data_IF_008152676280
#
_entry.id   IF_008152676280
#
_cell.length_a   1.000
_cell.length_b   1.000
_cell.length_c   1.000
_cell.angle_alpha   90.00
_cell.angle_beta   90.00
_cell.angle_gamma   90.00
#
_symmetry.space_group_name_H-M   'P 1'
#
loop_
_entity.id
_entity.type
_entity.pdbx_description
1 polymer ?
#
# COMPACT_ATOMS: atom_id res chain seq x y z
N UNK A 1 25.97 -37.53 -17.21
CA UNK A 1 25.96 -36.71 -15.95
C UNK A 1 25.46 -37.20 -15.05
N UNK A 2 25.63 -37.86 -13.83
CA UNK A 2 24.68 -38.68 -12.82
C UNK A 2 25.52 -38.32 -11.26
N UNK A 3 26.39 -37.72 -11.21
CA UNK A 3 27.61 -37.22 -10.51
C UNK A 3 26.74 -36.28 -8.84
N UNK A 4 26.27 -35.48 -9.88
CA UNK A 4 25.16 -34.55 -9.09
C UNK A 4 24.38 -34.78 -8.71
N UNK A 5 23.50 -36.40 -9.00
CA UNK A 5 22.28 -36.31 -8.64
C UNK A 5 22.93 -37.53 -7.15
N UNK A 6 24.16 -38.09 -7.12
CA UNK A 6 24.29 -39.11 -6.32
C UNK A 6 25.05 -38.52 -5.18
N UNK A 7 25.41 -37.14 -5.29
CA UNK A 7 25.79 -36.13 -4.30
C UNK A 7 25.08 -35.76 -3.44
N UNK A 8 23.67 -35.08 -3.91
CA UNK A 8 22.91 -35.04 -3.58
C UNK A 8 21.68 -35.99 -2.41
N UNK A 9 21.90 -37.29 -2.54
CA UNK A 9 21.72 -38.42 -2.35
C UNK A 9 22.73 -38.35 -1.21
N UNK A 10 23.51 -38.50 -0.97
CA UNK A 10 24.54 -38.47 0.00
C UNK A 10 24.89 -37.60 0.99
N UNK A 11 24.41 -35.78 0.47
CA UNK A 11 25.00 -35.05 1.73
C UNK A 11 23.42 -34.42 1.54
N UNK A 12 22.61 -35.71 1.65
CA UNK A 12 20.54 -35.24 1.83
C UNK A 12 20.85 -33.61 2.75
N UNK A 13 21.55 -33.84 4.35
CA UNK A 13 21.05 -32.46 5.04
C UNK A 13 21.91 -31.43 4.84
N UNK A 14 22.47 -31.15 3.87
CA UNK A 14 23.25 -29.78 3.30
C UNK A 14 22.20 -29.25 2.11
N UNK A 15 22.16 -30.11 1.21
CA UNK A 15 21.07 -29.94 0.22
C UNK A 15 19.89 -29.58 0.50
N UNK A 16 18.88 -30.49 1.53
CA UNK A 16 17.91 -30.31 2.26
C UNK A 16 18.12 -28.71 2.98
N UNK A 17 18.76 -28.37 3.92
CA UNK A 17 19.46 -26.76 4.41
C UNK A 17 18.94 -25.86 3.17
N UNK A 18 19.45 -26.39 2.46
CA UNK A 18 19.69 -25.03 1.03
C UNK A 18 18.79 -25.02 0.53
N UNK A 19 17.98 -26.35 0.14
CA UNK A 19 15.75 -25.97 -0.57
C UNK A 19 15.26 -25.17 0.70
N UNK A 20 15.76 -25.55 2.21
CA UNK A 20 14.70 -25.07 3.31
C UNK A 20 14.86 -23.50 2.80
N UNK A 21 16.40 -23.43 2.99
CA UNK A 21 16.36 -21.48 2.92
C UNK A 21 16.12 -21.11 2.01
N UNK A 22 16.06 -21.59 0.79
CA UNK A 22 15.24 -20.98 -0.65
C UNK A 22 14.14 -20.95 -0.54
N UNK A 23 13.42 -21.89 -0.06
CA UNK A 23 11.98 -22.21 0.48
C UNK A 23 11.29 -21.19 1.18
N UNK A 24 12.23 -20.61 2.26
CA UNK A 24 12.19 -19.61 3.72
C UNK A 24 12.39 -18.02 2.82
N UNK A 25 12.83 -18.05 1.97
CA UNK A 25 13.50 -16.98 1.49
C UNK A 25 12.20 -16.32 0.40
N UNK A 26 11.86 -16.96 -0.13
CA UNK A 26 10.59 -17.42 -1.16
C UNK A 26 9.17 -16.98 -0.57
N UNK A 27 9.38 -17.72 1.06
CA UNK A 27 7.76 -17.61 1.12
C UNK A 27 7.92 -16.15 2.28
N UNK A 28 9.13 -15.65 2.95
CA UNK A 28 8.98 -14.48 3.22
C UNK A 28 9.15 -13.16 2.29
N UNK A 29 9.45 -13.28 0.98
CA UNK A 29 8.99 -12.29 -0.24
C UNK A 29 7.49 -12.90 -0.53
N UNK A 30 7.01 -13.56 -0.73
CA UNK A 30 5.80 -13.70 -1.32
C UNK A 30 4.87 -13.20 0.49
N UNK A 31 5.05 -13.06 1.40
CA UNK A 31 4.69 -12.18 2.75
C UNK A 31 4.64 -11.18 2.66
N UNK A 32 5.95 -10.52 2.07
CA UNK A 32 6.13 -8.75 2.43
C UNK A 32 5.49 -8.66 1.00
N UNK A 33 5.25 -9.05 0.36
CA UNK A 33 4.41 -8.24 -1.27
C UNK A 33 2.76 -8.20 -0.78
N UNK A 34 2.51 -10.04 -0.10
CA UNK A 34 0.82 -9.98 0.47
C UNK A 34 1.06 -9.09 1.23
N UNK A 35 1.89 -8.30 2.57
CA UNK A 35 1.51 -7.54 3.20
C UNK A 35 1.72 -5.92 2.82
N UNK A 36 2.96 -5.95 1.76
CA UNK A 36 2.74 -4.23 0.81
C UNK A 36 1.21 -4.14 0.15
N UNK A 37 1.16 -5.16 -0.49
CA UNK A 37 0.10 -4.87 -1.65
C UNK A 37 -1.27 -4.89 -0.39
N UNK A 38 -1.49 -5.51 0.68
CA UNK A 38 -2.63 -5.30 1.54
C UNK A 38 -2.41 -3.57 2.12
N UNK A 39 -2.02 -3.23 2.30
CA UNK A 39 -1.52 -2.20 3.06
C UNK A 39 -1.51 -1.01 2.19
N UNK A 40 -1.21 -1.42 0.80
CA UNK A 40 -1.57 0.04 -0.38
C UNK A 40 -3.09 -0.10 -0.87
N UNK A 41 -3.69 -1.26 -0.76
CA UNK A 41 -4.93 -1.48 -1.14
C UNK A 41 -5.73 -0.95 0.06
N UNK A 42 -5.61 -1.24 1.22
CA UNK A 42 -6.27 -0.27 2.34
C UNK A 42 -6.00 1.00 2.74
N UNK A 43 -4.71 1.60 1.88
CA UNK A 43 -4.66 3.27 1.92
C UNK A 43 -5.21 3.55 0.81
N UNK A 44 -5.29 3.25 -0.49
CA UNK A 44 -5.75 3.09 -1.64
C UNK A 44 -7.64 3.62 -1.80
N UNK A 45 -7.96 1.94 -1.25
CA UNK A 45 -9.07 1.92 -1.56
C UNK A 45 -10.50 3.38 -1.04
N UNK A 46 -10.37 4.15 -0.55
CA UNK A 46 -10.85 5.34 0.02
C UNK A 46 -10.67 6.40 -1.28
N UNK A 47 -9.69 6.34 -1.74
CA UNK A 47 -9.51 7.19 -2.67
C UNK A 47 -10.07 6.58 -4.35
N UNK A 48 -9.80 5.63 -4.24
CA UNK A 48 -10.34 4.71 -5.67
C UNK A 48 -11.66 5.29 -6.07
N UNK A 49 -12.56 4.62 -4.45
CA UNK A 49 -13.76 5.00 -4.86
C UNK A 49 -14.59 6.34 -5.14
N UNK A 50 -13.39 7.45 -5.27
CA UNK A 50 -13.70 9.11 -5.59
C UNK A 50 -13.96 9.33 -6.99
N UNK A 51 -13.28 8.26 -7.45
CA UNK A 51 -13.57 8.40 -9.00
C UNK A 51 -13.32 9.56 -9.91
N UNK A 52 -11.71 10.29 -9.31
CA UNK A 52 -10.92 11.58 -9.60
C UNK A 52 -10.41 11.15 -11.08
N UNK A 53 -10.19 11.76 -11.56
CA UNK A 53 -9.25 11.77 -12.92
C UNK A 53 -7.37 11.57 -12.69
N UNK A 54 -7.68 12.32 -11.72
CA UNK A 54 -6.30 12.94 -11.11
C UNK A 54 -5.99 13.31 -9.26
N UNK A 55 -4.91 12.99 -8.74
CA UNK A 55 -4.71 13.44 -7.72
C UNK A 55 -3.62 14.49 -7.47
N UNK A 56 -3.80 15.35 -7.35
CA UNK A 56 -2.69 16.36 -7.06
C UNK A 56 -1.98 17.00 -5.78
N UNK A 57 -0.66 15.64 -6.12
CA UNK A 57 0.46 16.27 -4.37
C UNK A 57 1.41 16.75 -4.45
N UNK A 58 1.97 17.30 -3.30
CA UNK A 58 2.71 17.84 -3.02
C UNK A 58 4.23 17.07 -3.26
N UNK A 59 5.12 17.44 -4.40
CA UNK A 59 6.77 16.68 -4.75
C UNK A 59 7.01 16.39 -2.95
N UNK A 60 6.98 16.79 -2.06
CA UNK A 60 7.75 16.59 -1.11
C UNK A 60 6.93 15.63 -0.08
N UNK A 61 6.06 15.44 -0.88
CA UNK A 61 4.72 14.69 0.36
C UNK A 61 4.95 13.22 0.01
N UNK A 62 6.23 12.57 -0.44
CA UNK A 62 6.43 11.14 -0.47
C UNK A 62 5.34 10.38 -1.10
N UNK A 63 4.29 10.49 -2.43
CA UNK A 63 3.09 10.29 -2.28
C UNK A 63 1.68 10.01 -1.53
N UNK A 64 2.24 10.81 0.09
CA UNK A 64 1.31 10.43 1.04
C UNK A 64 0.51 11.80 0.85
N UNK A 65 -0.81 11.56 1.00
CA UNK A 65 -2.18 12.87 1.35
C UNK A 65 -1.60 13.50 2.40
N UNK A 66 -1.89 12.73 3.70
CA UNK A 66 -1.53 13.47 5.33
C UNK A 66 -0.30 14.68 4.69
N UNK A 67 0.94 14.28 3.76
CA UNK A 67 1.85 15.41 3.98
C UNK A 67 1.68 15.93 2.84
N UNK A 68 1.09 16.12 1.92
CA UNK A 68 0.44 17.13 0.57
C UNK A 68 0.12 18.15 1.48
N UNK A 69 0.96 18.84 1.94
CA UNK A 69 0.18 20.38 2.28
C UNK A 69 1.15 21.51 0.90
N UNK A 70 0.17 22.75 0.06
CA UNK A 70 0.57 23.34 -0.64
C UNK A 70 -0.48 24.37 -0.78
N UNK A 71 -0.44 25.59 -1.50
CA UNK A 71 -1.19 26.77 -1.28
C UNK A 71 -2.18 26.65 -2.30
N UNK A 72 -3.12 26.67 -1.84
CA UNK A 72 -4.44 26.35 -2.96
C UNK A 72 -4.07 27.62 -4.21
N UNK A 73 -3.51 28.77 -3.67
CA UNK A 73 -3.24 29.71 -5.12
C UNK A 73 -2.69 28.87 -6.13
N UNK A 74 -1.83 28.16 -5.68
CA UNK A 74 -0.66 26.74 -7.07
C UNK A 74 -1.17 25.93 -8.43
N UNK A 75 -2.49 25.80 -7.74
CA UNK A 75 -3.27 25.38 -8.32
C UNK A 75 -4.86 25.89 -8.98
N UNK A 76 -4.81 26.93 -8.98
CA UNK A 76 -6.07 28.03 -9.14
C UNK A 76 -6.31 28.21 -10.47
N UNK A 77 -7.52 27.95 -11.17
CA UNK A 77 -7.64 27.82 -12.61
C UNK A 77 -6.92 27.08 -13.28
N UNK A 78 -6.06 25.87 -12.57
CA UNK A 78 -5.63 25.07 -13.45
C UNK A 78 -6.27 23.45 -13.89
N UNK A 79 -7.75 23.67 -13.74
CA UNK A 79 -8.38 22.21 -13.45
C UNK A 79 -9.41 22.86 -13.92
N UNK A 80 -10.72 21.86 -14.51
CA UNK A 80 -11.75 22.67 -14.65
C UNK A 80 -12.76 22.29 -13.44
N UNK A 81 -12.27 21.50 -12.70
CA UNK A 81 -13.23 20.28 -11.48
C UNK A 81 -12.20 20.30 -10.52
N UNK A 82 -12.22 20.97 -9.58
CA UNK A 82 -11.28 20.50 -8.53
C UNK A 82 -12.42 20.28 -7.28
N UNK A 83 -11.57 19.73 -6.10
CA UNK A 83 -11.96 19.46 -5.06
C UNK A 83 -11.05 19.21 -3.88
N UNK A 84 -11.04 19.96 -2.52
CA UNK A 84 -10.09 19.65 -2.06
C UNK A 84 -9.96 18.33 -0.83
N UNK A 85 -8.63 17.49 -1.55
CA UNK A 85 -8.87 15.92 -0.25
C UNK A 85 -8.55 16.25 1.17
N UNK A 86 -9.29 15.95 2.41
CA UNK A 86 -8.91 15.44 3.34
C UNK A 86 -8.54 13.94 3.70
N UNK A 87 -7.97 13.52 4.62
CA UNK A 87 -7.81 12.48 4.89
C UNK A 87 -7.40 12.44 6.82
N UNK A 88 -8.02 11.78 7.50
CA UNK A 88 -7.82 11.48 8.96
C UNK A 88 -8.00 10.48 9.65
N UNK A 89 -7.84 9.81 9.94
CA UNK A 89 -7.15 8.59 10.88
C UNK A 89 -8.34 8.94 11.86
N UNK A 90 -9.34 8.03 12.57
CA UNK A 90 -10.74 8.22 13.34
C UNK A 90 -10.80 6.73 14.23
N UNK A 91 -11.40 6.67 15.44
CA UNK A 91 -11.70 5.74 15.60
C UNK A 91 -13.05 5.30 15.99
N UNK A 92 -13.88 4.92 15.28
CA UNK A 92 -15.80 4.17 15.51
C UNK A 92 -15.22 3.25 15.99
N UNK A 93 -16.93 3.29 16.30
CA UNK A 93 -17.27 2.56 17.20
C UNK A 93 -18.62 2.09 17.43
N UNK A 94 -19.32 1.07 17.39
CA UNK A 94 -20.46 0.50 17.17
C UNK A 94 -21.00 0.62 18.58
N UNK A 95 -20.53 0.70 19.43
CA UNK A 95 -21.00 0.44 20.80
C UNK A 95 -20.28 -1.02 21.12
N UNK A 96 -20.41 -2.28 20.81
CA UNK A 96 -19.41 -3.72 20.56
C UNK A 96 -17.85 -3.70 20.56
N UNK A 97 -18.25 -3.04 19.21
CA UNK A 97 -16.53 -3.01 19.13
C UNK A 97 -15.87 -1.79 18.64
N UNK A 98 -14.48 -1.17 18.38
CA UNK A 98 -14.05 -0.22 17.97
C UNK A 98 -12.88 -0.46 16.97
N UNK A 99 -13.00 0.05 15.47
CA UNK A 99 -12.04 -0.02 14.84
C UNK A 99 -11.01 1.35 14.63
N UNK A 100 -9.91 1.18 14.07
CA UNK A 100 -9.61 1.85 13.77
C UNK A 100 -9.72 2.36 11.99
N UNK A 101 -10.17 3.75 11.62
CA UNK A 101 -10.49 3.59 10.37
C UNK A 101 -9.81 4.67 9.51
N UNK A 102 -9.79 4.97 8.55
CA UNK A 102 -9.32 5.89 7.86
C UNK A 102 -10.24 6.49 7.05
N UNK A 103 -10.39 7.69 7.21
CA UNK A 103 -12.05 8.51 6.34
C UNK A 103 -11.38 9.69 5.48
N UNK A 104 -11.67 9.68 4.41
CA UNK A 104 -10.80 10.20 3.53
C UNK A 104 -12.93 11.52 3.07
N UNK A 105 -12.47 12.53 3.11
CA UNK A 105 -13.36 13.73 2.98
C UNK A 105 -12.90 14.28 2.01
N UNK A 106 -14.07 15.15 1.16
CA UNK A 106 -13.80 16.00 -0.23
C UNK A 106 -15.25 16.95 0.22
N UNK A 107 -14.44 18.18 0.00
CA UNK A 107 -14.88 19.59 -0.49
C UNK A 107 -16.55 19.33 -1.41
N UNK A 108 -17.51 19.37 -0.58
CA UNK A 108 -18.99 19.05 -1.53
C UNK A 108 -18.95 20.19 -2.63
N UNK A 109 -18.20 20.60 -2.92
CA UNK A 109 -18.60 21.93 -4.40
C UNK A 109 -17.56 20.84 -5.56
N UNK A 110 -18.17 20.84 -6.66
CA UNK A 110 -17.94 20.29 -8.18
C UNK A 110 -17.88 19.19 -8.14
N UNK A 111 -18.85 18.32 -8.13
CA UNK A 111 -18.65 17.30 -9.14
C UNK A 111 -19.96 17.61 -10.57
#
# INVERSE_FOLDING_TARGET
>A
MFLAWNEIRRNKLKFGLIIGVLTMISYLLFLLSGLANGLINMNKEGIDKWQADAIVLNKDANQTVQQSVFNKKDIENKYNKQATLKQTGEIVSNGHQKDNVLVFGVENHHF
#
